data_IF_569506816042
#
_entry.id   IF_569506816042
#
_cell.length_a   1.000
_cell.length_b   1.000
_cell.length_c   1.000
_cell.angle_alpha   90.00
_cell.angle_beta   90.00
_cell.angle_gamma   90.00
#
_symmetry.space_group_name_H-M   'P 1'
#
loop_
_entity.id
_entity.type
_entity.pdbx_description
1 polymer ?
#
# COMPACT_ATOMS: atom_id res chain seq x y z
N UNK A 1 39.82 29.51 2.74
CA UNK A 1 39.39 29.58 3.82
C UNK A 1 37.82 30.66 3.18
N UNK A 2 36.93 29.16 3.15
CA UNK A 2 35.60 30.19 2.88
C UNK A 2 34.41 30.19 3.50
N UNK A 3 34.21 31.53 3.94
CA UNK A 3 32.83 31.54 4.96
C UNK A 3 31.24 30.82 4.36
N UNK A 4 31.22 30.29 5.21
CA UNK A 4 29.84 29.90 5.10
C UNK A 4 28.79 30.75 6.06
N UNK A 5 28.30 31.91 4.95
CA UNK A 5 27.10 32.35 5.78
C UNK A 5 26.03 31.52 5.69
N UNK A 6 25.06 31.27 6.90
CA UNK A 6 23.65 30.61 6.84
C UNK A 6 23.01 31.42 6.85
N UNK A 7 21.54 31.17 5.73
CA UNK A 7 20.89 32.14 5.88
C UNK A 7 19.68 31.35 6.77
N UNK A 8 19.48 32.47 7.71
CA UNK A 8 18.36 32.27 8.77
C UNK A 8 16.99 32.16 8.22
N UNK A 9 15.95 31.38 8.63
CA UNK A 9 14.50 31.02 8.27
C UNK A 9 13.88 31.81 9.35
N UNK A 10 13.29 32.94 9.40
CA UNK A 10 12.46 33.93 10.07
C UNK A 10 11.38 33.44 10.27
N UNK A 11 10.85 32.12 9.78
CA UNK A 11 9.78 31.03 10.65
C UNK A 11 10.18 30.19 11.72
N UNK A 12 11.20 30.00 12.03
CA UNK A 12 11.87 28.95 12.64
C UNK A 12 12.49 30.00 14.49
N UNK A 13 12.67 31.35 14.42
CA UNK A 13 12.66 31.90 15.21
C UNK A 13 11.32 32.14 16.18
N UNK A 14 10.00 32.60 15.06
CA UNK A 14 8.91 32.71 16.11
C UNK A 14 8.15 31.33 16.29
N UNK A 15 8.76 29.65 16.52
CA UNK A 15 7.68 28.89 17.14
C UNK A 15 8.62 28.69 18.37
N UNK A 16 9.92 29.38 18.88
CA UNK A 16 10.76 29.31 20.36
C UNK A 16 9.75 30.13 20.98
N UNK A 17 9.03 30.41 21.11
CA UNK A 17 8.51 31.51 22.58
C UNK A 17 6.44 31.34 22.74
N UNK A 18 5.97 29.84 22.43
CA UNK A 18 4.87 29.57 23.03
C UNK A 18 4.94 28.31 24.12
N UNK A 19 4.88 28.56 25.11
CA UNK A 19 4.77 27.11 26.16
C UNK A 19 3.44 26.89 25.69
N UNK A 20 2.79 25.29 25.75
CA UNK A 20 1.60 24.84 25.48
C UNK A 20 0.80 25.03 24.38
N UNK A 21 0.68 24.54 23.26
CA UNK A 21 -0.20 24.62 22.69
C UNK A 21 -0.61 22.74 21.91
N UNK A 22 -1.41 22.51 21.76
CA UNK A 22 -1.73 21.14 21.27
C UNK A 22 -1.32 21.03 19.64
N UNK A 23 -0.86 20.09 19.17
CA UNK A 23 0.05 19.88 18.07
C UNK A 23 -1.03 19.87 16.66
N UNK A 24 -0.80 21.37 16.28
CA UNK A 24 -2.09 20.86 15.03
C UNK A 24 -1.61 19.62 13.88
N UNK A 25 -1.24 18.49 14.36
CA UNK A 25 -0.95 17.31 13.55
C UNK A 25 -2.58 16.00 13.07
N UNK A 26 -2.87 16.97 13.49
CA UNK A 26 -4.83 16.20 13.10
C UNK A 26 -4.99 16.56 11.72
N UNK A 27 -4.99 17.91 11.38
CA UNK A 27 -5.37 19.02 10.41
C UNK A 27 -4.34 18.63 9.59
N UNK A 28 -3.18 18.41 9.41
CA UNK A 28 -2.07 17.83 8.47
C UNK A 28 -2.05 16.70 7.68
N UNK A 29 -3.20 15.95 8.66
CA UNK A 29 -2.65 14.46 7.69
C UNK A 29 -3.70 14.84 6.61
N UNK A 30 -4.76 15.26 5.96
CA UNK A 30 -5.20 15.34 5.23
C UNK A 30 -4.72 16.24 4.05
N UNK A 31 -3.29 16.38 3.81
CA UNK A 31 -2.94 17.13 2.96
C UNK A 31 -1.58 16.73 2.42
N UNK A 32 -1.51 15.70 1.36
CA UNK A 32 -0.26 15.41 0.75
C UNK A 32 1.02 15.25 1.28
N UNK A 33 1.36 13.56 1.00
CA UNK A 33 2.93 12.77 0.86
C UNK A 33 3.17 12.42 -0.18
N UNK A 34 3.99 13.29 -0.84
CA UNK A 34 4.81 13.48 -1.73
C UNK A 34 6.26 12.42 -1.34
N UNK A 35 6.66 11.71 -1.78
CA UNK A 35 7.47 10.74 -1.44
C UNK A 35 8.91 11.11 -2.39
N UNK A 36 10.12 10.97 -1.37
CA UNK A 36 11.63 10.77 -2.25
C UNK A 36 12.02 9.99 -1.32
N UNK A 37 13.00 9.77 -2.43
CA UNK A 37 13.55 7.95 -2.29
C UNK A 37 14.90 8.44 -1.49
N UNK A 38 15.65 7.46 -0.16
CA UNK A 38 17.14 7.08 -0.18
C UNK A 38 17.92 6.14 -0.70
N UNK A 39 18.55 5.49 -1.02
CA UNK A 39 19.30 4.31 -1.69
C UNK A 39 19.41 3.15 -0.59
N UNK A 40 19.52 1.91 -0.80
CA UNK A 40 19.44 0.74 -0.46
C UNK A 40 21.13 0.61 -0.15
N UNK A 41 21.86 0.58 0.95
CA UNK A 41 22.29 -0.20 1.27
C UNK A 41 22.10 -2.13 1.82
N UNK A 42 23.33 -2.55 0.63
CA UNK A 42 23.12 -4.18 0.98
C UNK A 42 23.93 -4.93 1.98
N UNK A 43 23.65 -5.50 2.87
CA UNK A 43 24.29 -5.80 3.74
C UNK A 43 24.32 -7.61 3.11
N UNK A 44 25.58 -8.36 3.19
CA UNK A 44 26.05 -10.02 2.69
C UNK A 44 25.68 -10.56 4.25
N UNK A 45 24.89 -11.49 4.85
CA UNK A 45 24.88 -12.31 5.77
C UNK A 45 25.63 -13.81 5.76
N UNK A 46 26.26 -13.73 5.91
CA UNK A 46 26.67 -15.61 6.40
C UNK A 46 26.42 -16.24 7.00
N UNK A 47 25.77 -18.05 6.35
CA UNK A 47 24.95 -18.71 6.94
C UNK A 47 26.40 -19.65 8.38
N UNK A 48 26.29 -20.01 9.52
CA UNK A 48 26.51 -20.66 9.83
C UNK A 48 25.69 -21.76 10.87
N UNK A 49 26.11 -23.07 9.95
CA UNK A 49 25.21 -24.11 10.47
C UNK A 49 25.78 -24.80 12.11
N UNK A 50 25.03 -25.43 12.94
CA UNK A 50 25.70 -26.37 14.09
C UNK A 50 24.06 -26.97 14.03
N UNK A 51 24.82 -28.51 14.74
CA UNK A 51 23.90 -29.74 14.63
C UNK A 51 23.07 -28.89 16.45
N UNK A 52 22.18 -29.88 16.29
CA UNK A 52 20.69 -30.39 17.03
C UNK A 52 21.14 -31.66 17.98
N UNK A 53 21.17 -31.28 19.40
CA UNK A 53 20.92 -32.46 20.39
C UNK A 53 19.74 -32.72 20.46
N UNK A 54 18.92 -34.00 20.69
CA UNK A 54 17.69 -34.32 21.07
C UNK A 54 17.30 -34.48 22.68
N UNK A 55 16.77 -33.75 23.18
CA UNK A 55 16.63 -34.49 25.09
C UNK A 55 15.19 -33.32 25.30
N UNK A 56 14.03 -34.58 25.89
CA UNK A 56 13.18 -34.80 26.57
C UNK A 56 12.14 -33.73 27.25
N UNK A 57 10.94 -34.89 27.26
CA UNK A 57 9.55 -34.99 28.05
C UNK A 57 9.10 -33.88 29.11
N UNK A 58 7.86 -33.25 29.34
CA UNK A 58 7.32 -33.20 30.44
C UNK A 58 5.99 -33.60 30.45
N UNK A 59 5.66 -34.15 31.43
CA UNK A 59 4.73 -34.50 31.86
C UNK A 59 3.25 -33.59 32.43
N UNK A 60 2.21 -34.37 32.21
CA UNK A 60 0.71 -34.36 32.41
C UNK A 60 0.66 -33.61 34.06
N UNK A 61 -0.34 -32.78 34.14
CA UNK A 61 -0.66 -32.75 35.65
C UNK A 61 -2.29 -32.20 35.39
N UNK A 62 -3.40 -33.03 35.53
CA UNK A 62 -4.27 -32.86 35.69
C UNK A 62 -4.93 -32.22 37.04
N UNK A 63 -5.91 -31.09 37.05
CA UNK A 63 -6.03 -30.70 38.55
C UNK A 63 -7.69 -29.71 38.60
N UNK A 64 -8.67 -30.41 39.43
CA UNK A 64 -9.81 -30.21 39.13
C UNK A 64 -10.60 -28.70 39.84
N UNK A 65 -11.86 -28.41 39.10
CA UNK A 65 -12.08 -27.06 39.94
C UNK A 65 -13.09 -26.88 41.53
N UNK A 66 -12.91 -25.88 41.71
CA UNK A 66 -13.92 -25.76 42.63
C UNK A 66 -14.06 -24.11 42.59
N UNK A 67 -15.72 -24.39 43.04
CA UNK A 67 -16.55 -23.13 42.37
C UNK A 67 -16.92 -22.43 44.11
N UNK A 68 -16.74 -21.37 44.16
CA UNK A 68 -17.94 -20.52 45.25
C UNK A 68 -18.21 -19.19 45.31
N UNK A 69 -19.83 -19.26 44.91
CA UNK A 69 -20.52 -17.98 45.42
C UNK A 69 -20.38 -16.92 46.28
N UNK A 70 -20.75 -15.76 46.36
CA UNK A 70 -21.29 -14.54 47.51
C UNK A 70 -21.94 -13.83 46.36
N UNK A 71 -23.03 -13.63 46.39
CA UNK A 71 -23.76 -12.09 46.38
C UNK A 71 -23.95 -11.54 47.86
N UNK A 72 -23.79 -10.48 47.93
CA UNK A 72 -24.43 -9.38 49.06
C UNK A 72 -24.98 -8.24 48.19
N UNK A 73 -26.25 -7.98 48.04
CA UNK A 73 -27.20 -6.56 47.75
C UNK A 73 -26.86 -5.54 49.01
N UNK A 74 -26.75 -4.83 48.99
CA UNK A 74 -27.63 -3.42 49.88
C UNK A 74 -28.12 -2.15 49.10
N UNK A 75 -29.06 -1.76 49.35
CA UNK A 75 -29.19 -0.38 48.85
C UNK A 75 -29.00 0.61 49.66
N UNK A 76 -29.38 1.58 49.42
CA UNK A 76 -30.34 3.20 49.70
C UNK A 76 -28.97 3.85 50.41
N UNK A 77 -29.24 5.35 49.45
CA UNK A 77 -30.02 6.83 50.16
C UNK A 77 -29.38 8.30 49.25
N UNK A 78 -30.31 8.49 48.54
CA UNK A 78 -30.70 9.60 48.88
C UNK A 78 -29.77 11.05 49.20
N UNK A 79 -30.72 12.10 48.44
CA UNK A 79 -30.17 13.39 49.03
C UNK A 79 -29.11 13.89 48.91
N UNK A 80 -28.84 15.19 47.68
CA UNK A 80 -28.62 16.98 47.93
C UNK A 80 -29.07 17.36 46.89
N UNK A 81 -29.76 18.56 47.62
CA UNK A 81 -30.86 19.30 46.76
C UNK A 81 -29.61 20.43 46.33
N UNK A 82 -30.41 21.48 45.12
CA UNK A 82 -30.25 22.77 45.54
C UNK A 82 -29.39 23.48 45.63
N UNK A 83 -28.56 23.43 44.52
CA UNK A 83 -27.49 24.96 44.61
C UNK A 83 -27.86 25.83 43.07
N UNK A 84 -28.75 27.13 44.17
CA UNK A 84 -29.34 28.21 43.06
C UNK A 84 -28.16 29.19 41.69
N UNK A 85 -28.56 29.05 40.97
CA UNK A 85 -28.00 30.35 39.69
C UNK A 85 -27.49 31.37 40.38
N UNK A 86 -26.44 31.35 39.90
CA UNK A 86 -25.41 32.70 40.50
C UNK A 86 -24.84 33.17 38.87
N UNK A 87 -25.43 34.18 38.14
CA UNK A 87 -25.04 34.98 36.76
C UNK A 87 -23.82 34.80 36.05
N UNK A 88 -24.80 34.49 34.67
CA UNK A 88 -24.49 34.88 33.77
C UNK A 88 -23.73 36.21 33.80
N UNK A 89 -22.26 36.61 33.90
CA UNK A 89 -20.96 37.24 33.55
C UNK A 89 -20.50 37.30 32.55
N UNK A 90 -20.33 37.91 31.80
CA UNK A 90 -19.88 38.01 30.70
C UNK A 90 -18.97 37.15 29.45
N UNK A 91 -19.40 37.66 28.10
CA UNK A 91 -18.97 37.53 27.05
C UNK A 91 -17.69 38.02 26.55
N UNK A 92 -16.43 37.17 26.94
CA UNK A 92 -15.37 36.89 26.51
C UNK A 92 -15.04 36.85 25.27
N UNK A 93 -15.95 37.62 24.20
CA UNK A 93 -15.51 36.73 22.75
C UNK A 93 -14.11 37.68 22.49
N UNK A 94 -13.08 36.60 22.07
CA UNK A 94 -11.67 37.17 22.03
C UNK A 94 -10.80 35.78 21.59
N UNK A 95 -11.93 34.72 21.76
CA UNK A 95 -10.30 33.88 21.08
C UNK A 95 -10.89 33.47 19.92
N UNK A 96 -10.32 33.18 18.71
CA UNK A 96 -11.11 32.09 17.48
C UNK A 96 -11.36 30.96 17.96
N UNK A 97 -12.99 30.95 18.14
CA UNK A 97 -13.81 29.74 17.90
C UNK A 97 -13.62 28.38 16.87
N UNK A 98 -12.56 28.43 15.86
CA UNK A 98 -12.32 27.65 15.04
C UNK A 98 -11.64 26.27 15.74
N UNK A 99 -12.38 25.74 17.13
CA UNK A 99 -11.86 24.75 17.48
C UNK A 99 -13.05 24.07 17.39
N UNK A 100 -13.11 22.32 16.59
CA UNK A 100 -14.37 21.68 16.36
C UNK A 100 -14.18 20.69 17.59
N UNK A 101 -16.20 21.20 17.96
CA UNK A 101 -16.46 21.24 18.74
C UNK A 101 -16.67 19.68 19.67
N UNK A 102 -15.50 19.08 19.99
CA UNK A 102 -15.30 17.56 20.00
C UNK A 102 -15.89 17.00 20.87
N UNK A 103 -15.92 17.79 22.42
CA UNK A 103 -16.84 17.17 23.27
C UNK A 103 -18.54 17.18 23.24
N UNK A 104 -18.59 18.05 22.24
CA UNK A 104 -20.72 18.44 21.75
C UNK A 104 -20.51 16.90 20.84
N UNK A 105 -19.75 16.47 20.55
CA UNK A 105 -20.60 15.00 19.48
C UNK A 105 -20.63 13.72 20.58
N UNK A 106 -21.77 13.77 19.90
CA UNK A 106 -22.06 12.06 20.41
C UNK A 106 -20.89 11.20 20.71
N UNK A 107 -20.90 10.33 21.79
CA UNK A 107 -20.49 9.45 22.27
C UNK A 107 -19.72 8.33 21.41
N UNK A 108 -20.69 8.26 20.54
CA UNK A 108 -20.69 6.94 19.62
C UNK A 108 -19.92 7.41 18.52
N UNK A 109 -20.28 9.19 17.93
CA UNK A 109 -19.31 9.70 16.62
C UNK A 109 -18.01 9.49 17.44
N UNK A 110 -17.39 10.13 18.04
CA UNK A 110 -16.26 10.42 18.84
C UNK A 110 -15.72 9.35 18.97
N UNK A 111 -15.94 7.92 19.21
CA UNK A 111 -15.57 6.10 18.80
C UNK A 111 -15.05 6.01 17.63
N UNK A 112 -16.31 6.14 16.91
CA UNK A 112 -15.98 5.90 14.97
C UNK A 112 -14.63 6.80 15.00
N UNK A 113 -14.69 8.14 15.18
CA UNK A 113 -13.55 8.99 14.33
C UNK A 113 -12.21 8.16 15.03
N UNK A 114 -12.35 8.09 16.77
CA UNK A 114 -11.09 7.28 17.02
C UNK A 114 -10.59 5.84 16.52
N UNK A 115 -11.50 5.49 16.23
CA UNK A 115 -11.33 3.78 15.68
C UNK A 115 -10.54 4.07 13.92
N UNK A 116 -10.10 5.49 13.25
CA UNK A 116 -9.50 5.58 12.09
C UNK A 116 -8.05 6.07 12.47
N UNK A 117 -7.96 6.30 13.76
CA UNK A 117 -6.90 6.76 14.44
C UNK A 117 -5.73 5.64 14.77
N UNK A 118 -4.53 5.91 14.32
CA UNK A 118 -3.48 4.74 14.86
C UNK A 118 -3.33 4.70 16.22
N UNK A 119 -2.56 3.80 16.28
CA UNK A 119 -2.40 3.34 17.72
C UNK A 119 -1.49 4.44 18.48
N UNK A 120 -0.33 4.71 17.83
CA UNK A 120 0.65 5.65 18.38
C UNK A 120 -0.79 7.71 18.31
N UNK A 121 -1.46 7.48 17.96
CA UNK A 121 -2.62 8.87 17.69
C UNK A 121 -3.84 8.62 18.87
N UNK A 122 -3.79 7.59 19.03
CA UNK A 122 -4.81 6.84 19.83
C UNK A 122 -4.12 7.48 21.80
N UNK A 123 -2.82 6.54 21.42
CA UNK A 123 -1.72 7.24 22.45
C UNK A 123 -1.89 8.80 22.92
N UNK A 124 -1.46 9.36 21.92
CA UNK A 124 -1.37 11.01 21.90
C UNK A 124 -2.90 11.22 22.44
N UNK A 125 -4.10 11.03 22.10
CA UNK A 125 -4.99 11.19 22.40
C UNK A 125 -5.42 11.03 23.87
N UNK A 126 -4.85 9.76 24.40
CA UNK A 126 -5.27 9.38 25.78
C UNK A 126 -3.97 10.28 26.98
N UNK A 127 -3.38 11.31 26.39
CA UNK A 127 -2.89 11.90 27.34
C UNK A 127 -3.33 13.66 26.92
N UNK A 128 -4.45 13.88 26.20
CA UNK A 128 -5.31 14.85 25.97
C UNK A 128 -6.11 15.07 27.15
N UNK A 129 -7.11 13.98 27.83
CA UNK A 129 -7.57 14.87 28.89
C UNK A 129 -8.19 13.28 29.46
N UNK A 130 -8.90 13.62 30.64
CA UNK A 130 -9.17 11.93 31.25
C UNK A 130 -10.67 11.57 30.77
N UNK A 131 -11.33 12.16 29.98
CA UNK A 131 -12.71 11.53 29.59
C UNK A 131 -12.06 10.87 27.96
N UNK A 132 -11.09 11.54 27.41
CA UNK A 132 -11.29 11.18 26.29
C UNK A 132 -10.04 9.28 26.96
N UNK A 133 -9.37 9.72 27.61
CA UNK A 133 -8.58 8.53 28.02
C UNK A 133 -9.66 7.37 28.43
N UNK A 134 -10.79 7.93 29.43
CA UNK A 134 -11.74 6.73 29.57
C UNK A 134 -12.59 6.40 28.93
N UNK A 135 -12.92 7.22 27.64
CA UNK A 135 -13.98 7.25 26.49
C UNK A 135 -12.50 5.68 25.71
N UNK A 136 -11.48 5.82 25.29
CA UNK A 136 -10.67 5.43 24.44
C UNK A 136 -10.72 4.27 25.42
N UNK A 137 -10.20 3.56 26.33
CA UNK A 137 -9.99 2.89 27.70
C UNK A 137 -11.79 1.64 27.58
N UNK A 138 -12.61 2.48 27.62
CA UNK A 138 -13.71 1.29 27.60
C UNK A 138 -13.96 0.97 26.55
N UNK A 139 -13.93 1.57 25.45
CA UNK A 139 -13.95 1.27 23.68
C UNK A 139 -12.45 0.35 23.21
N UNK A 140 -11.69 0.11 23.99
CA UNK A 140 -10.68 -0.45 23.35
C UNK A 140 -10.41 -1.43 22.96
N UNK A 141 -11.30 -2.35 22.85
CA UNK A 141 -11.84 -3.58 22.40
C UNK A 141 -12.28 -3.23 20.95
N UNK A 142 -13.03 -2.29 21.06
CA UNK A 142 -13.29 -1.86 19.40
C UNK A 142 -12.43 -0.79 18.39
N UNK A 143 -11.81 -0.14 19.34
CA UNK A 143 -11.13 0.58 18.62
C UNK A 143 -9.32 -0.43 18.33
N UNK A 144 -8.65 -1.17 19.51
CA UNK A 144 -7.67 -2.27 19.06
C UNK A 144 -7.96 -2.95 17.45
N UNK A 145 -9.18 -3.30 17.32
CA UNK A 145 -9.44 -3.89 15.80
C UNK A 145 -8.92 -3.80 14.59
N UNK A 146 -7.78 -2.82 14.16
CA UNK A 146 -7.18 -2.84 13.32
C UNK A 146 -5.71 -2.89 13.27
N UNK A 147 -5.11 -3.80 13.11
CA UNK A 147 -3.30 -4.02 13.37
C UNK A 147 -2.67 -3.38 12.06
N UNK A 148 -2.24 -2.29 12.19
CA UNK A 148 -1.26 -1.89 10.92
C UNK A 148 0.13 -2.45 10.62
N UNK A 149 0.04 -3.78 9.65
CA UNK A 149 1.05 -3.88 9.06
C UNK A 149 1.70 -3.63 8.24
N UNK A 150 2.84 -2.63 8.18
CA UNK A 150 3.48 -2.11 7.48
C UNK A 150 4.04 -3.02 6.18
N UNK A 151 4.51 -3.73 6.56
CA UNK A 151 4.82 -4.95 5.62
C UNK A 151 4.93 -6.52 5.79
N UNK A 152 4.36 -7.11 5.17
CA UNK A 152 4.28 -8.65 5.33
C UNK A 152 5.29 -8.64 3.74
N UNK A 153 6.33 -9.79 4.53
CA UNK A 153 7.41 -10.66 3.38
C UNK A 153 7.02 -12.00 3.73
N UNK A 154 6.45 -12.59 2.80
CA UNK A 154 6.35 -13.96 2.61
C UNK A 154 7.67 -14.47 1.47
N UNK A 155 9.16 -14.97 2.12
CA UNK A 155 9.70 -15.60 0.69
C UNK A 155 9.87 -17.36 0.75
N UNK A 156 9.44 -17.43 -0.32
CA UNK A 156 10.06 -19.34 -1.11
C UNK A 156 11.23 -19.50 -1.00
N UNK A 157 11.80 -20.32 -0.35
CA UNK A 157 12.57 -21.03 0.44
C UNK A 157 12.42 -22.53 -0.89
N UNK A 158 13.10 -22.86 -2.02
CA UNK A 158 12.75 -23.92 -2.74
C UNK A 158 14.37 -24.67 -1.96
N UNK A 159 14.10 -25.79 -1.47
CA UNK A 159 15.26 -26.92 -1.30
C UNK A 159 14.89 -28.39 -2.09
N UNK A 160 15.58 -28.68 -2.40
CA UNK A 160 15.48 -30.22 -3.27
C UNK A 160 14.51 -31.40 -3.07
N UNK A 161 14.18 -31.24 -2.06
CA UNK A 161 12.91 -32.35 -1.68
C UNK A 161 11.55 -31.50 -0.89
N UNK A 162 11.47 -30.19 -0.73
CA UNK A 162 10.26 -29.56 0.26
C UNK A 162 10.58 -28.07 -0.15
N UNK A 163 9.76 -27.47 -0.22
CA UNK A 163 9.48 -25.81 0.31
C UNK A 163 9.60 -25.41 1.61
N UNK A 164 10.39 -24.35 1.69
CA UNK A 164 10.07 -23.66 3.26
C UNK A 164 9.62 -22.62 2.72
N UNK A 165 8.55 -22.17 3.39
CA UNK A 165 8.07 -20.89 3.42
C UNK A 165 8.82 -19.97 4.58
N UNK A 166 9.56 -19.08 4.19
CA UNK A 166 9.94 -18.05 5.26
C UNK A 166 9.49 -16.76 5.31
N UNK A 167 8.06 -16.84 6.47
CA UNK A 167 7.40 -15.17 6.53
C UNK A 167 8.56 -14.30 7.47
N UNK A 168 8.05 -13.57 7.43
CA UNK A 168 8.62 -11.93 8.13
C UNK A 168 8.24 -10.61 7.85
N UNK A 169 7.20 -10.29 9.31
CA UNK A 169 6.63 -9.50 9.45
C UNK A 169 7.36 -8.14 10.02
N UNK A 170 7.00 -7.35 9.69
CA UNK A 170 7.32 -6.25 10.62
C UNK A 170 6.02 -4.94 10.74
N UNK A 171 5.93 -4.59 11.89
CA UNK A 171 4.91 -4.17 12.59
C UNK A 171 5.36 -3.00 13.47
N UNK A 172 4.64 -2.20 13.33
CA UNK A 172 4.78 -0.28 13.62
C UNK A 172 5.11 -0.61 15.75
N UNK A 173 3.59 -1.52 15.82
CA UNK A 173 3.42 -2.19 16.89
C UNK A 173 3.77 -2.82 17.74
N UNK A 174 4.27 -3.68 17.40
CA UNK A 174 4.91 -4.94 18.13
C UNK A 174 6.59 -4.88 17.95
N UNK A 175 7.70 -4.73 18.49
CA UNK A 175 8.65 -5.07 18.41
C UNK A 175 9.05 -6.63 18.09
N UNK A 176 7.76 -7.42 17.32
CA UNK A 176 8.16 -8.89 17.40
C UNK A 176 9.58 -9.02 16.48
N UNK A 177 10.53 -9.74 16.69
CA UNK A 177 11.43 -9.74 16.42
C UNK A 177 11.61 -10.61 15.16
N UNK A 178 12.11 -11.01 14.07
CA UNK A 178 12.12 -11.65 13.01
C UNK A 178 11.60 -12.84 12.99
N UNK A 179 10.68 -13.32 13.25
CA UNK A 179 10.14 -14.95 12.76
C UNK A 179 10.00 -15.67 11.74
N UNK A 180 10.62 -16.60 11.71
CA UNK A 180 10.61 -17.43 10.52
C UNK A 180 9.77 -18.43 11.17
N UNK A 181 8.84 -18.72 10.34
CA UNK A 181 7.65 -20.44 10.78
C UNK A 181 7.95 -20.87 9.58
N UNK A 182 7.34 -22.82 9.91
CA UNK A 182 7.34 -23.59 8.92
C UNK A 182 6.40 -23.21 8.33
N UNK A 183 5.71 -23.38 7.23
CA UNK A 183 5.24 -23.55 6.04
C UNK A 183 3.60 -23.88 6.79
N UNK A 184 3.79 -24.76 7.82
CA UNK A 184 2.62 -25.94 8.43
C UNK A 184 1.88 -24.51 9.44
N UNK A 185 2.78 -23.35 9.80
CA UNK A 185 1.99 -22.52 10.59
C UNK A 185 1.20 -21.91 10.57
N UNK A 186 -0.42 -22.05 9.89
CA UNK A 186 -0.95 -21.32 9.43
C UNK A 186 -1.62 -20.39 10.39
N UNK A 187 -1.57 -21.11 11.47
CA UNK A 187 -2.68 -20.78 12.81
C UNK A 187 -1.87 -19.46 13.25
N UNK A 188 -0.60 -19.24 13.20
CA UNK A 188 0.12 -18.48 13.46
C UNK A 188 0.24 -17.30 12.48
N UNK A 189 -0.17 -17.16 11.04
CA UNK A 189 -0.04 -15.98 9.93
C UNK A 189 -1.50 -15.53 10.04
N UNK A 190 -2.04 -16.42 10.55
CA UNK A 190 -3.92 -16.35 10.77
C UNK A 190 -4.06 -15.19 11.85
N UNK A 191 -3.57 -15.66 13.23
CA UNK A 191 -3.36 -14.67 14.77
C UNK A 191 -2.52 -13.54 14.22
N UNK A 192 -1.44 -13.13 13.10
CA UNK A 192 -0.83 -12.10 12.95
C UNK A 192 -1.96 -11.30 11.75
N UNK A 193 -2.99 -12.17 11.12
CA UNK A 193 -3.48 -11.39 10.30
C UNK A 193 -4.94 -11.17 10.25
N UNK A 194 -5.47 -11.69 11.58
CA UNK A 194 -6.89 -11.06 12.67
C UNK A 194 -6.94 -9.70 12.43
N UNK A 195 -7.68 -8.84 12.21
CA UNK A 195 -8.11 -7.64 11.48
C UNK A 195 -6.91 -6.82 11.26
N UNK A 196 -6.23 -7.25 10.51
CA UNK A 196 -5.33 -6.43 9.81
C UNK A 196 -5.54 -5.20 8.66
N UNK A 197 -4.81 -4.49 8.56
CA UNK A 197 -4.63 -3.99 7.40
C UNK A 197 -2.99 -3.72 6.78
N UNK A 198 -2.99 -4.64 6.09
CA UNK A 198 -1.33 -4.76 5.36
C UNK A 198 -1.19 -3.78 4.55
N UNK A 199 -0.33 -2.50 4.86
CA UNK A 199 0.07 -1.52 3.54
C UNK A 199 1.32 -2.23 2.39
N UNK A 200 1.87 -3.00 2.70
CA UNK A 200 2.83 -3.90 1.76
C UNK A 200 2.82 -5.48 1.86
N UNK A 201 2.03 -6.60 1.24
CA UNK A 201 2.30 -7.42 1.12
C UNK A 201 3.36 -8.02 0.28
N UNK A 202 4.26 -8.67 0.07
CA UNK A 202 5.47 -9.13 -0.96
C UNK A 202 5.62 -10.54 -0.71
N UNK A 203 5.38 -11.38 -1.93
CA UNK A 203 5.99 -12.78 -2.18
C UNK A 203 7.20 -12.79 -2.79
N UNK A 204 8.05 -13.62 -2.35
CA UNK A 204 9.70 -13.22 -3.63
C UNK A 204 10.08 -14.47 -3.50
N UNK A 205 10.71 -15.02 -4.41
CA UNK A 205 11.81 -15.48 -4.73
C UNK A 205 11.05 -17.20 -4.49
N UNK A 206 11.93 -18.19 -4.95
CA UNK A 206 11.69 -19.66 -5.33
C UNK A 206 10.20 -19.65 -6.56
N UNK A 207 9.59 -20.94 -6.31
CA UNK A 207 8.59 -21.41 -7.02
C UNK A 207 6.94 -20.91 -6.34
N UNK A 208 5.93 -20.82 -6.66
CA UNK A 208 5.28 -20.61 -6.47
C UNK A 208 4.08 -21.75 -6.95
N UNK A 209 3.22 -22.40 -6.44
CA UNK A 209 2.39 -23.54 -6.42
C UNK A 209 1.49 -23.43 -6.06
N UNK A 210 -0.13 -24.03 -6.66
CA UNK A 210 -1.17 -23.86 -5.55
C UNK A 210 -1.38 -23.87 -4.79
N UNK A 211 -0.45 -25.43 -3.92
CA UNK A 211 -0.38 -25.11 -2.65
C UNK A 211 -0.13 -24.30 -1.38
N UNK A 212 0.67 -23.86 -2.24
CA UNK A 212 1.43 -22.16 -1.13
C UNK A 212 0.73 -21.57 -1.29
N UNK A 213 0.07 -21.32 -2.49
CA UNK A 213 -1.05 -20.19 -2.55
C UNK A 213 -2.40 -20.06 -1.63
N UNK A 214 -3.04 -21.80 -1.82
CA UNK A 214 -4.56 -21.77 -1.40
C UNK A 214 -3.68 -22.29 0.52
N UNK A 215 -2.49 -22.51 0.86
CA UNK A 215 -2.74 -22.25 2.04
C UNK A 215 -1.98 -20.71 2.55
N UNK A 216 -1.33 -19.57 1.84
CA UNK A 216 -1.51 -18.18 2.04
C UNK A 216 -3.33 -17.79 2.02
N UNK A 217 -4.03 -18.17 1.36
CA UNK A 217 -5.11 -17.80 0.76
C UNK A 217 -6.14 -18.11 1.80
N UNK A 218 -6.04 -19.19 2.26
CA UNK A 218 -6.49 -19.65 3.73
C UNK A 218 -6.65 -18.77 4.48
N UNK A 219 -4.99 -18.35 5.02
CA UNK A 219 -4.95 -17.27 6.19
C UNK A 219 -5.57 -16.08 6.31
N UNK A 220 -6.40 -15.75 5.00
CA UNK A 220 -6.73 -14.48 4.59
C UNK A 220 -8.46 -14.47 4.68
N UNK A 221 -9.23 -15.75 4.36
CA UNK A 221 -10.32 -15.95 4.83
C UNK A 221 -10.68 -16.08 6.44
N UNK A 222 -12.09 -15.44 6.39
CA UNK A 222 -12.99 -14.50 7.97
C UNK A 222 -11.58 -14.61 8.66
N UNK A 223 -10.45 -13.36 8.39
CA UNK A 223 -9.82 -12.29 9.40
C UNK A 223 -10.24 -11.30 9.12
N UNK A 224 -11.66 -10.44 8.49
CA UNK A 224 -11.18 -9.34 8.41
C UNK A 224 -10.00 -8.25 7.93
N UNK A 225 -8.88 -8.72 6.79
CA UNK A 225 -8.02 -8.49 6.76
C UNK A 225 -7.67 -7.40 5.37
N UNK A 226 -7.20 -6.63 5.24
CA UNK A 226 -6.97 -5.81 4.28
C UNK A 226 -5.80 -5.19 3.48
N UNK A 227 -5.29 -5.70 2.14
CA UNK A 227 -4.26 -5.55 1.75
C UNK A 227 -4.45 -4.44 0.87
N UNK A 228 -2.99 -3.28 0.85
CA UNK A 228 -3.28 -2.28 0.04
C UNK A 228 -2.21 -2.59 -1.02
N UNK A 229 -1.60 -3.06 -0.92
CA UNK A 229 -0.05 -3.42 -2.23
C UNK A 229 0.07 -4.80 -2.05
N UNK A 230 0.08 -5.56 -3.05
CA UNK A 230 0.49 -6.56 -3.30
C UNK A 230 1.37 -6.46 -4.01
N UNK A 231 2.64 -7.44 -3.99
CA UNK A 231 3.57 -7.02 -4.53
C UNK A 231 4.14 -9.06 -4.83
N UNK A 232 4.39 -9.35 -6.42
CA UNK A 232 5.18 -10.24 -6.53
C UNK A 232 6.26 -10.08 -7.62
N UNK A 233 7.62 -11.13 -7.01
CA UNK A 233 8.69 -10.42 -7.37
C UNK A 233 9.39 -11.64 -7.33
N UNK A 234 9.97 -12.09 -9.00
CA UNK A 234 11.57 -12.96 -9.00
C UNK A 234 10.91 -14.07 -8.39
N UNK A 235 9.66 -14.08 -8.79
CA UNK A 235 8.88 -15.74 -8.22
C UNK A 235 9.01 -16.42 -9.58
N UNK A 236 9.02 -17.77 -9.75
CA UNK A 236 8.20 -18.64 -10.47
C UNK A 236 6.90 -19.17 -10.70
N UNK A 237 6.07 -18.86 -11.52
CA UNK A 237 4.24 -19.42 -11.10
C UNK A 237 3.88 -20.01 -11.98
N UNK A 238 4.76 -21.37 -12.70
CA UNK A 238 4.49 -22.31 -14.05
C UNK A 238 3.92 -23.01 -13.15
N UNK A 239 4.09 -23.15 -11.88
CA UNK A 239 2.65 -24.16 -10.95
C UNK A 239 1.69 -23.97 -10.58
N UNK A 240 0.93 -22.64 -11.06
CA UNK A 240 0.20 -21.62 -10.62
C UNK A 240 -1.12 -21.96 -11.59
N UNK A 241 -2.13 -23.16 -11.35
CA UNK A 241 -3.50 -22.38 -12.07
C UNK A 241 -4.36 -21.04 -11.81
N UNK A 242 -4.34 -20.64 -13.20
CA UNK A 242 -5.69 -19.22 -12.85
C UNK A 242 -6.69 -18.99 -11.66
N UNK A 243 -7.46 -20.30 -11.92
CA UNK A 243 -8.53 -20.18 -10.78
C UNK A 243 -8.05 -20.12 -9.53
N UNK A 244 -6.78 -20.76 -8.86
CA UNK A 244 -6.07 -20.84 -7.60
C UNK A 244 -5.82 -19.40 -7.40
N UNK A 245 -4.91 -18.79 -8.54
CA UNK A 245 -4.34 -17.23 -8.34
C UNK A 245 -5.44 -16.23 -8.64
N UNK A 246 -6.71 -16.28 -9.02
CA UNK A 246 -7.75 -15.50 -9.43
C UNK A 246 -8.11 -15.53 -7.14
N UNK A 247 -8.42 -16.48 -7.05
CA UNK A 247 -8.81 -17.00 -5.76
C UNK A 247 -7.79 -16.28 -4.66
N UNK A 248 -7.11 -16.65 -4.76
CA UNK A 248 -5.57 -15.83 -4.14
C UNK A 248 -6.30 -14.15 -4.08
N UNK A 249 -6.45 -13.60 -4.84
CA UNK A 249 -6.41 -12.21 -5.47
C UNK A 249 -7.80 -11.75 -5.11
N UNK A 250 -8.54 -12.24 -5.07
CA UNK A 250 -10.13 -12.53 -4.02
C UNK A 250 -9.90 -12.38 -2.55
N UNK A 251 -9.52 -12.95 -2.27
CA UNK A 251 -9.31 -13.39 -0.97
C UNK A 251 -8.19 -12.25 -0.06
N UNK A 252 -7.39 -12.36 -1.08
CA UNK A 252 -6.49 -10.65 -0.42
C UNK A 252 -7.02 -9.38 -0.77
N UNK A 253 -7.87 -9.39 -1.80
CA UNK A 253 -8.03 -8.24 -2.14
C UNK A 253 -7.57 -6.86 -2.60
N UNK A 254 -6.42 -6.94 -2.80
CA UNK A 254 -5.34 -5.92 -2.96
C UNK A 254 -6.12 -4.75 -3.63
N UNK A 255 -5.88 -3.31 -3.05
CA UNK A 255 -6.08 -2.07 -3.57
C UNK A 255 -4.95 -2.12 -4.79
N UNK A 256 -3.94 -2.51 -4.58
CA UNK A 256 -2.80 -1.97 -5.56
C UNK A 256 -2.09 -3.19 -6.17
N UNK A 257 -1.40 -3.79 -7.51
CA UNK A 257 -1.22 -4.82 -7.23
C UNK A 257 0.30 -4.97 -8.01
N UNK A 258 1.29 -5.29 -7.53
CA UNK A 258 3.05 -5.00 -8.34
C UNK A 258 3.23 -6.95 -8.78
N UNK A 259 3.58 -6.68 -10.41
CA UNK A 259 4.13 -8.20 -10.67
C UNK A 259 5.20 -8.03 -11.27
N UNK A 260 6.48 -8.23 -11.24
CA UNK A 260 7.56 -7.81 -11.44
C UNK A 260 8.38 -9.46 -11.61
N UNK A 261 9.65 -9.30 -12.69
CA UNK A 261 10.69 -10.45 -12.55
C UNK A 261 9.91 -11.88 -12.96
N UNK A 262 8.66 -11.95 -13.09
CA UNK A 262 8.13 -13.52 -13.16
C UNK A 262 9.00 -14.89 -14.55
N UNK A 263 8.78 -15.36 -13.52
CA UNK A 263 9.45 -16.56 -14.43
C UNK A 263 8.12 -17.64 -15.13
N UNK A 264 7.84 -17.56 -16.39
CA UNK A 264 6.61 -18.41 -16.76
C UNK A 264 7.39 -19.04 -17.67
N UNK A 265 7.39 -20.85 -17.24
CA UNK A 265 7.88 -21.64 -17.85
C UNK A 265 7.26 -22.09 -18.67
N UNK A 266 5.84 -22.48 -18.11
CA UNK A 266 4.72 -23.75 -18.66
C UNK A 266 3.46 -23.06 -17.95
N UNK A 267 2.23 -22.98 -19.01
CA UNK A 267 1.55 -22.38 -18.19
C UNK A 267 0.99 -21.16 -17.65
N UNK A 268 0.38 -20.12 -18.14
CA UNK A 268 0.23 -18.38 -18.16
C UNK A 268 -0.79 -18.48 -17.34
N UNK A 269 -0.81 -18.01 -15.48
CA UNK A 269 -1.40 -18.25 -14.66
C UNK A 269 -2.41 -17.37 -14.65
N UNK A 270 -2.08 -16.08 -15.63
CA UNK A 270 -2.86 -14.90 -16.06
C UNK A 270 -3.87 -15.19 -17.28
N UNK A 271 -5.13 -16.24 -16.69
CA UNK A 271 -6.35 -16.17 -17.43
C UNK A 271 -6.82 -14.48 -17.87
N UNK A 272 -8.03 -14.41 -18.96
CA UNK A 272 -8.62 -13.65 -18.84
C UNK A 272 -9.14 -12.74 -17.65
N UNK A 273 -9.52 -13.43 -16.68
CA UNK A 273 -10.43 -13.23 -15.40
C UNK A 273 -9.54 -12.40 -14.62
N UNK A 274 -8.14 -13.34 -14.73
CA UNK A 274 -6.91 -12.59 -14.12
C UNK A 274 -6.97 -11.64 -13.87
N UNK A 275 -6.51 -11.31 -15.31
CA UNK A 275 -6.09 -10.07 -15.99
C UNK A 275 -6.99 -8.56 -15.67
N UNK A 276 -8.50 -8.99 -15.78
CA UNK A 276 -9.93 -8.46 -15.72
C UNK A 276 -9.36 -7.83 -14.29
N UNK A 277 -8.92 -9.09 -12.93
CA UNK A 277 -8.95 -8.55 -11.78
C UNK A 277 -8.48 -7.31 -11.51
N UNK A 278 -7.16 -7.51 -12.46
CA UNK A 278 -5.98 -6.63 -12.33
C UNK A 278 -5.94 -5.25 -12.73
N UNK A 279 -6.71 -5.20 -13.53
CA UNK A 279 -6.84 -3.84 -14.48
C UNK A 279 -7.70 -2.80 -14.25
N UNK A 280 -8.48 -4.10 -13.28
CA UNK A 280 -10.07 -2.79 -11.97
C UNK A 280 -9.28 -2.35 -10.87
N UNK A 281 -8.00 -2.89 -10.62
CA UNK A 281 -7.30 -2.09 -9.30
C UNK A 281 -7.41 -0.85 -9.90
N UNK A 282 -7.41 0.64 -8.19
CA UNK A 282 -6.76 1.49 -8.87
C UNK A 282 -5.02 1.67 -9.47
N UNK A 283 -4.22 0.67 -8.89
CA UNK A 283 -3.07 0.72 -9.77
C UNK A 283 -3.04 -0.75 -9.94
N UNK A 284 -1.62 -0.60 -10.68
CA UNK A 284 -1.38 -1.86 -11.32
C UNK A 284 -0.15 -1.95 -12.37
N UNK A 285 1.03 -2.79 -11.66
CA UNK A 285 2.13 -3.05 -12.64
C UNK A 285 2.40 -4.47 -12.99
N UNK A 286 3.25 -4.39 -14.28
CA UNK A 286 3.17 -6.01 -15.28
C UNK A 286 4.56 -5.60 -15.31
N UNK A 287 5.50 -5.86 -15.07
CA UNK A 287 6.80 -5.95 -15.43
C UNK A 287 7.90 -7.11 -15.75
N UNK A 288 8.73 -7.38 -16.99
CA UNK A 288 9.89 -7.97 -16.77
C UNK A 288 9.21 -9.33 -16.62
N UNK A 289 8.55 -9.66 -17.67
CA UNK A 289 8.00 -11.79 -17.75
C UNK A 289 8.84 -12.06 -18.27
N UNK A 290 9.85 -12.97 -17.59
CA UNK A 290 10.64 -13.67 -18.23
C UNK A 290 10.12 -15.22 -19.29
N UNK A 291 9.49 -14.76 -20.52
CA UNK A 291 9.40 -15.90 -21.43
C UNK A 291 10.39 -16.57 -21.81
N UNK A 292 10.58 -17.69 -21.86
CA UNK A 292 11.79 -18.52 -23.12
C UNK A 292 10.81 -18.36 -24.40
N UNK A 293 9.65 -18.27 -24.29
CA UNK A 293 8.38 -18.54 -25.46
C UNK A 293 8.11 -17.01 -25.98
N UNK A 294 8.69 -16.75 -27.49
CA UNK A 294 8.29 -15.72 -27.58
C UNK A 294 7.02 -15.15 -27.76
N UNK A 295 5.72 -16.10 -27.18
CA UNK A 295 4.29 -15.72 -27.17
C UNK A 295 4.09 -14.35 -26.41
N UNK A 296 3.28 -13.22 -26.89
CA UNK A 296 3.05 -12.26 -26.35
C UNK A 296 2.01 -12.54 -24.77
N UNK A 297 2.36 -11.31 -23.68
CA UNK A 297 1.37 -11.77 -22.60
C UNK A 297 0.04 -11.34 -23.25
N UNK A 298 -0.58 -12.29 -22.33
CA UNK A 298 -1.92 -12.37 -22.65
C UNK A 298 -3.18 -11.15 -22.87
N UNK A 299 -2.47 -9.72 -22.24
CA UNK A 299 -3.26 -8.60 -22.44
C UNK A 299 -3.55 -8.45 -23.98
N UNK A 300 -4.61 -8.48 -24.15
CA UNK A 300 -5.18 -7.98 -25.29
C UNK A 300 -6.04 -6.69 -25.48
N UNK A 301 -6.82 -6.50 -26.61
CA UNK A 301 -7.91 -5.09 -26.50
C UNK A 301 -9.12 -5.41 -25.54
N UNK A 302 -9.45 -6.92 -25.40
CA UNK A 302 -10.45 -6.36 -24.96
C UNK A 302 -10.61 -6.42 -23.13
N UNK A 303 -9.49 -6.53 -22.71
CA UNK A 303 -8.82 -6.45 -21.57
C UNK A 303 -8.42 -4.90 -21.53
N UNK A 304 -7.80 -4.57 -22.30
CA UNK A 304 -7.04 -3.05 -21.62
C UNK A 304 -8.72 -2.17 -22.16
N UNK A 305 -9.71 -2.47 -22.99
CA UNK A 305 -11.30 -1.83 -22.68
C UNK A 305 -11.76 -1.95 -21.13
N UNK A 306 -11.24 -2.63 -20.22
CA UNK A 306 -11.64 -2.76 -18.81
C UNK A 306 -11.10 -2.08 -18.42
N UNK A 307 -9.87 -1.60 -18.57
CA UNK A 307 -9.14 -1.17 -17.55
C UNK A 307 -10.02 0.85 -16.91
N UNK A 308 -9.85 -0.05 -15.82
CA UNK A 308 -10.11 1.28 -14.55
C UNK A 308 -9.26 1.98 -13.81
N UNK A 309 -7.76 1.33 -13.90
CA UNK A 309 -6.71 1.95 -13.24
C UNK A 309 -5.91 3.11 -13.50
N UNK A 310 -6.12 3.73 -12.33
CA UNK A 310 -5.63 5.48 -12.58
C UNK A 310 -4.13 5.13 -13.16
N UNK A 311 -3.49 4.82 -11.85
CA UNK A 311 -1.90 4.59 -12.35
C UNK A 311 -1.56 3.12 -12.80
N UNK A 312 -1.08 2.72 -14.16
CA UNK A 312 -0.50 1.67 -14.34
C UNK A 312 0.81 1.50 -14.76
N UNK A 313 1.58 0.51 -15.19
CA UNK A 313 2.75 0.26 -16.13
C UNK A 313 2.38 -0.97 -16.59
N UNK A 314 2.53 -1.17 -18.07
CA UNK A 314 2.51 -2.50 -18.58
C UNK A 314 3.53 -2.24 -19.71
N UNK A 315 4.77 -2.92 -19.08
CA UNK A 315 6.45 -3.09 -19.18
C UNK A 315 6.12 -4.49 -19.58
N UNK A 316 5.73 -5.35 -20.42
CA UNK A 316 5.36 -6.27 -21.07
C UNK A 316 4.73 -6.33 -22.30
N UNK A 317 5.69 -7.26 -23.22
CA UNK A 317 5.32 -7.61 -24.76
C UNK A 317 3.37 -8.25 -24.63
N UNK A 318 2.60 -7.74 -25.05
CA UNK A 318 1.51 -7.64 -25.33
C UNK A 318 0.87 -8.27 -26.67
N UNK A 319 -0.66 -8.58 -26.17
CA UNK A 319 -1.69 -9.16 -27.63
C UNK A 319 -2.16 -7.53 -28.21
N UNK A 320 -2.04 -6.24 -27.19
CA UNK A 320 -2.72 -5.16 -27.72
C UNK A 320 -2.40 -4.83 -29.05
N UNK A 321 -3.20 -4.29 -29.90
CA UNK A 321 -3.10 -3.72 -31.42
C UNK A 321 -3.24 -2.41 -31.34
N UNK A 322 -2.77 -1.61 -32.76
CA UNK A 322 -2.88 -0.33 -32.68
C UNK A 322 -4.37 0.37 -32.75
N UNK A 323 -5.32 -0.70 -32.95
CA UNK A 323 -6.52 -0.30 -32.95
C UNK A 323 -7.46 0.00 -31.56
N UNK A 324 -6.74 -0.94 -30.58
CA UNK A 324 -7.09 -1.21 -28.97
C UNK A 324 -6.37 0.03 -28.46
N UNK A 325 -5.58 0.61 -29.10
CA UNK A 325 -4.52 1.40 -28.47
C UNK A 325 -5.57 2.68 -28.83
N UNK A 326 -5.64 2.97 -29.88
CA UNK A 326 -6.72 4.18 -30.91
C UNK A 326 -7.97 4.07 -29.74
N UNK A 327 -8.87 3.04 -29.44
CA UNK A 327 -10.01 2.72 -29.08
C UNK A 327 -9.80 3.53 -28.10
N UNK A 328 -8.76 2.89 -27.20
CA UNK A 328 -8.50 3.16 -25.56
C UNK A 328 -8.13 5.00 -25.69
N UNK A 329 -7.28 5.68 -26.58
CA UNK A 329 -7.39 6.89 -26.45
C UNK A 329 -8.38 7.67 -26.56
N UNK A 330 -8.99 6.85 -27.36
CA UNK A 330 -10.91 7.64 -27.40
C UNK A 330 -11.61 8.00 -26.33
N UNK A 331 -11.61 6.38 -25.46
CA UNK A 331 -12.05 6.50 -24.34
C UNK A 331 -11.71 7.45 -23.34
N UNK A 332 -10.08 7.54 -23.02
CA UNK A 332 -9.75 8.57 -22.47
C UNK A 332 -10.27 10.10 -22.67
N UNK A 333 -10.15 10.61 -24.31
CA UNK A 333 -11.13 11.66 -24.77
C UNK A 333 -12.62 12.27 -24.06
N UNK A 334 -13.23 10.35 -24.09
CA UNK A 334 -14.47 11.10 -23.65
C UNK A 334 -14.78 10.75 -22.16
N UNK A 335 -13.82 10.59 -21.46
CA UNK A 335 -13.82 10.49 -20.12
C UNK A 335 -14.48 9.44 -19.50
N UNK A 336 -14.27 8.10 -19.83
CA UNK A 336 -14.70 7.17 -19.85
C UNK A 336 -13.74 6.12 -18.86
N UNK A 337 -12.35 6.57 -19.25
CA UNK A 337 -11.41 6.38 -18.03
C UNK A 337 -10.50 7.37 -17.31
N UNK A 338 -10.56 7.94 -16.10
CA UNK A 338 -9.76 7.96 -15.37
C UNK A 338 -8.27 7.83 -15.37
N UNK A 339 -7.32 8.49 -15.64
CA UNK A 339 -5.87 8.35 -16.03
C UNK A 339 -5.11 9.25 -15.06
N UNK A 340 -4.72 9.08 -14.62
CA UNK A 340 -3.26 9.66 -14.25
C UNK A 340 -2.08 9.56 -14.39
N UNK A 341 -1.43 8.28 -14.40
CA UNK A 341 -0.15 8.03 -15.33
C UNK A 341 -0.18 6.39 -15.97
N UNK A 342 -0.26 6.47 -17.23
CA UNK A 342 0.18 4.83 -17.93
C UNK A 342 1.07 4.64 -18.87
N UNK A 343 1.65 3.80 -18.38
CA UNK A 343 2.75 3.17 -19.17
C UNK A 343 2.04 1.83 -20.03
N UNK A 344 2.58 1.66 -21.34
CA UNK A 344 2.11 0.40 -21.95
C UNK A 344 3.50 0.33 -23.42
N UNK A 345 4.03 -0.87 -23.20
CA UNK A 345 4.77 -1.02 -23.89
C UNK A 345 4.23 -2.06 -25.24
N UNK A 346 4.43 -1.72 -26.67
CA UNK A 346 3.64 -1.67 -27.55
C UNK A 346 4.48 -2.97 -28.35
N UNK A 347 3.91 -3.49 -29.26
CA UNK A 347 4.56 -4.09 -30.64
C UNK A 347 5.26 -3.53 -31.95
N UNK A 348 4.35 -2.13 -31.91
CA UNK A 348 4.35 -1.79 -33.35
C UNK A 348 5.03 0.12 -33.05
N UNK A 349 5.64 0.83 -33.77
CA UNK A 349 6.25 2.29 -33.47
C UNK A 349 4.62 3.31 -33.23
N UNK A 350 4.63 3.98 -32.16
CA UNK A 350 3.80 4.54 -32.08
C UNK A 350 3.71 5.77 -32.78
N UNK A 351 4.38 6.38 -33.78
CA UNK A 351 4.06 6.69 -34.47
C UNK A 351 2.99 7.20 -35.33
N UNK A 352 2.14 6.36 -35.57
CA UNK A 352 0.54 6.45 -36.19
C UNK A 352 -0.16 6.79 -35.16
N UNK A 353 -0.38 7.06 -33.79
CA UNK A 353 -1.23 7.64 -32.65
C UNK A 353 -1.27 8.79 -32.74
N UNK A 354 -0.20 9.54 -33.19
CA UNK A 354 0.07 10.92 -32.68
C UNK A 354 -1.55 11.92 -33.71
N UNK A 355 -2.48 11.69 -34.10
CA UNK A 355 -3.53 12.35 -34.43
C UNK A 355 -4.38 11.54 -33.17
N UNK A 356 -4.55 10.83 -32.72
CA UNK A 356 -5.50 10.10 -31.89
C UNK A 356 -4.91 10.71 -30.54
N UNK A 357 -4.24 11.46 -30.22
CA UNK A 357 -3.97 11.73 -28.71
C UNK A 357 -4.89 13.02 -28.36
N UNK A 358 -5.99 12.65 -26.64
CA UNK A 358 -6.65 13.47 -26.44
C UNK A 358 -6.06 14.71 -25.88
N UNK A 359 -6.25 16.36 -26.35
CA UNK A 359 -5.94 17.32 -25.72
C UNK A 359 -5.56 17.04 -24.18
N UNK A 360 -5.94 16.38 -23.37
CA UNK A 360 -6.08 16.36 -21.85
C UNK A 360 -4.95 15.47 -21.43
N UNK A 361 -4.31 14.71 -22.58
CA UNK A 361 -2.95 13.69 -22.28
C UNK A 361 -2.08 14.04 -22.85
N UNK A 362 -0.51 14.09 -21.93
CA UNK A 362 0.37 14.12 -22.27
C UNK A 362 0.91 12.23 -22.99
N UNK A 363 1.19 12.93 -23.80
CA UNK A 363 1.96 11.40 -24.97
C UNK A 363 3.23 11.08 -25.03
N UNK A 364 4.38 10.91 -24.52
CA UNK A 364 5.60 10.53 -24.87
C UNK A 364 5.93 9.21 -25.28
N UNK A 365 6.34 9.00 -26.74
CA UNK A 365 6.97 7.95 -27.31
C UNK A 365 8.52 7.95 -26.91
N UNK A 366 8.86 6.35 -26.44
CA UNK A 366 10.04 6.35 -27.30
C UNK A 366 10.63 5.06 -27.27
N UNK A 367 10.76 5.06 -28.59
CA UNK A 367 10.56 3.49 -29.24
C UNK A 367 9.50 3.01 -29.06
N UNK A 368 9.04 1.95 -28.41
CA UNK A 368 7.56 1.41 -28.58
C UNK A 368 6.96 1.27 -26.81
N UNK A 369 7.79 2.26 -26.20
CA UNK A 369 6.89 2.48 -24.95
C UNK A 369 6.16 3.90 -25.02
N UNK A 370 4.72 3.90 -24.50
CA UNK A 370 3.70 4.37 -24.84
C UNK A 370 3.82 4.70 -23.26
N UNK A 371 4.18 6.42 -22.63
CA UNK A 371 3.93 7.09 -21.83
C UNK A 371 2.66 7.89 -21.71
N UNK A 372 1.64 7.84 -21.20
CA UNK A 372 0.75 8.35 -21.31
C UNK A 372 0.47 9.40 -19.68
N UNK A 373 0.26 10.59 -19.29
CA UNK A 373 0.18 11.18 -18.05
C UNK A 373 -0.94 12.40 -18.30
N UNK A 374 -2.11 12.52 -17.48
CA UNK A 374 -3.26 14.06 -17.60
C UNK A 374 -2.22 15.05 -17.48
N UNK A 375 -2.80 16.12 -18.37
CA UNK A 375 -2.47 17.17 -18.01
C UNK A 375 -2.76 17.93 -17.12
N UNK A 376 -2.82 17.48 -16.16
CA UNK A 376 -3.46 17.88 -14.39
C UNK A 376 -2.02 18.90 -14.37
N UNK A 377 -2.39 20.01 -14.96
CA UNK A 377 -2.06 21.89 -14.49
C UNK A 377 -0.43 21.88 -14.04
N UNK A 378 0.29 20.81 -14.28
CA UNK A 378 1.49 20.97 -13.34
C UNK A 378 2.51 21.94 -14.05
N UNK A 379 1.85 22.97 -14.87
CA UNK A 379 2.16 24.39 -15.69
C UNK A 379 2.28 25.45 -15.23
N UNK A 380 1.49 25.66 -13.49
CA UNK A 380 1.63 26.43 -13.23
C UNK A 380 2.73 26.31 -11.95
N UNK A 381 3.42 24.93 -11.34
CA UNK A 381 4.56 25.32 -10.38
C UNK A 381 5.37 25.20 -11.03
N UNK A 382 5.71 24.40 -12.31
CA UNK A 382 7.05 24.48 -12.72
C UNK A 382 7.58 26.00 -13.90
N UNK A 383 6.38 26.44 -13.80
CA UNK A 383 6.95 27.82 -15.01
C UNK A 383 6.94 28.77 -14.23
N UNK A 384 6.62 28.42 -12.15
CA UNK A 384 7.59 30.21 -11.52
C UNK A 384 8.42 29.48 -10.92
N UNK A 385 9.73 28.14 -11.36
CA UNK A 385 10.86 28.07 -10.79
C UNK A 385 11.99 27.94 -11.89
N UNK A 386 11.42 27.62 -13.58
CA UNK A 386 11.74 27.51 -14.24
C UNK A 386 12.29 29.13 -15.47
N UNK A 387 11.87 30.37 -14.50
CA UNK A 387 12.49 31.32 -15.18
C UNK A 387 13.73 31.47 -14.96
N UNK A 388 14.76 30.58 -14.67
CA UNK A 388 16.35 30.78 -15.02
C UNK A 388 16.85 29.81 -15.15
N UNK A 389 16.75 29.12 -16.63
CA UNK A 389 17.68 28.64 -17.72
C UNK A 389 17.06 28.40 -18.84
N UNK A 390 17.43 29.43 -19.34
CA UNK A 390 17.05 29.25 -21.39
C UNK A 390 18.15 28.22 -22.16
N UNK A 391 17.42 26.96 -21.88
CA UNK A 391 18.05 25.61 -22.76
C UNK A 391 17.63 26.16 -24.19
N UNK A 392 18.48 26.55 -25.31
CA UNK A 392 18.06 26.45 -26.71
C UNK A 392 18.08 25.23 -26.71
N UNK A 393 17.06 24.33 -27.31
CA UNK A 393 16.63 23.10 -27.77
C UNK A 393 17.29 22.84 -29.03
N UNK A 394 18.20 22.88 -29.53
CA UNK A 394 19.23 22.65 -30.72
C UNK A 394 19.04 21.29 -31.48
N UNK A 395 17.95 21.16 -32.53
CA UNK A 395 17.67 19.74 -33.07
C UNK A 395 18.61 19.60 -33.85
N UNK A 396 19.27 18.31 -33.18
CA UNK A 396 20.88 17.96 -34.06
C UNK A 396 19.68 16.45 -34.93
N UNK A 397 19.41 16.64 -36.13
CA UNK A 397 19.28 15.66 -37.48
C UNK A 397 19.87 14.83 -37.16
N UNK A 398 20.18 13.76 -36.56
CA UNK A 398 21.29 12.56 -36.79
C UNK A 398 20.52 12.09 -38.01
N UNK A 399 20.80 12.21 -39.20
CA UNK A 399 20.40 11.49 -40.90
C UNK A 399 21.52 10.14 -40.99
N UNK A 400 21.72 9.12 -40.18
CA UNK A 400 22.33 8.39 -40.69
C UNK A 400 22.45 7.97 -42.45
N UNK A 401 22.96 8.18 -43.25
CA UNK A 401 22.68 7.45 -44.99
C UNK A 401 23.40 6.33 -44.79
N UNK A 402 23.00 5.17 -45.48
CA UNK A 402 23.09 4.00 -45.76
C UNK A 402 23.85 3.94 -46.93
N UNK A 403 24.97 4.31 -46.97
CA UNK A 403 25.76 3.70 -48.55
C UNK A 403 26.68 2.94 -47.96
N UNK A 404 26.90 1.69 -49.30
CA UNK A 404 28.00 0.98 -50.05
C UNK A 404 29.18 -0.01 -48.84
N UNK A 405 29.55 -0.66 -49.26
CA UNK A 405 29.92 -1.71 -50.51
C UNK A 405 29.66 -2.80 -51.48
N UNK A 406 29.38 -3.27 -52.63
CA UNK A 406 29.75 -4.61 -53.04
C UNK A 406 30.98 -4.65 -53.03
N UNK A 407 32.00 -5.58 -52.85
CA UNK A 407 32.70 -6.23 -53.64
C UNK A 407 32.44 -7.74 -53.55
#
# INVERSE_FOLDING_TARGET
MESRQSIKCSLCDAIRQSAYHLPGHICRHLSYRCLCSSPSTDSIERDRDAPLVPGLIPRSSDRTALEKNQQITTESNDYWSNVTSKELTDLSLNQPEDHFPWNRLPKELQVKVLRYLTRTDLDKCRVLNREMFELIRRNERFMQQRRIIEKLQIRILNFTKNFRLRVSVRCYEAGIPYESFSPWGCNRLRKILKNATIRYMMIKNGRLTDNILRTISSCFLNVDCCVQILSIMRTSVAAVTSSVFLEFLRNAAPTHIHIRDISVMMGCPFSPEVLEFIVTRHQFELVRFNHRKTEPFPLNDDILSKLTASTFNIDVTTQITDDGIKSFLGGLACGKHELVHGQIRTRFFCRSLLPYIPSNVEVFTNGCMLTLSHKCLYNRSIRENSKAQDFVITAKSSTTLFNRSFH
#
